data_IF_897663125670
#
_entry.id   IF_897663125670
#
_cell.length_a   1.000
_cell.length_b   1.000
_cell.length_c   1.000
_cell.angle_alpha   90.00
_cell.angle_beta   90.00
_cell.angle_gamma   90.00
#
_symmetry.space_group_name_H-M   'P 1'
#
loop_
_entity.id
_entity.type
_entity.pdbx_description
1 polymer ?
#
# COMPACT_ATOMS: atom_id res chain seq x y z
N UNK A 1 3.18 -8.92 -13.24
CA UNK A 1 2.66 -7.56 -13.06
C UNK A 1 2.04 -6.81 -12.15
N UNK A 2 1.91 -5.70 -11.89
CA UNK A 2 1.95 -4.98 -10.86
C UNK A 2 1.03 -5.16 -9.88
N UNK A 3 -0.11 -5.85 -9.84
CA UNK A 3 -0.66 -6.93 -9.08
C UNK A 3 -0.74 -8.86 -9.34
N UNK A 4 0.26 -9.15 -8.58
CA UNK A 4 0.58 -10.48 -8.95
C UNK A 4 -0.57 -11.63 -8.57
N UNK A 5 -1.73 -11.22 -7.41
CA UNK A 5 -2.48 -12.12 -6.75
C UNK A 5 -3.95 -11.15 -6.74
N UNK A 6 -4.90 -12.43 -6.56
CA UNK A 6 -6.13 -11.78 -5.95
C UNK A 6 -6.49 -12.57 -4.93
N UNK A 7 -7.55 -12.37 -3.90
CA UNK A 7 -7.73 -12.85 -2.65
C UNK A 7 -9.33 -12.55 -3.46
N UNK A 8 -10.02 -13.77 -3.06
CA UNK A 8 -11.71 -13.89 -3.38
C UNK A 8 -12.35 -13.10 -1.84
N UNK A 9 -12.91 -12.10 -1.84
CA UNK A 9 -13.92 -11.91 -0.36
C UNK A 9 -14.58 -12.62 -0.28
N UNK A 10 -14.73 -13.57 1.66
CA UNK A 10 -15.34 -14.06 2.31
C UNK A 10 -16.75 -14.54 1.77
N UNK A 11 -17.21 -13.60 0.96
CA UNK A 11 -18.73 -13.46 0.36
C UNK A 11 -18.44 -13.77 -0.83
N UNK A 12 -17.53 -14.21 -1.61
CA UNK A 12 -17.04 -15.00 -2.86
C UNK A 12 -17.51 -13.44 -4.14
N UNK A 13 -18.10 -12.61 -3.50
CA UNK A 13 -18.61 -11.58 -4.82
C UNK A 13 -17.72 -10.32 -4.79
N UNK A 14 -16.54 -10.41 -4.42
CA UNK A 14 -15.66 -9.30 -4.70
C UNK A 14 -14.55 -9.72 -4.66
N UNK A 15 -13.97 -8.87 -5.93
CA UNK A 15 -12.13 -9.74 -6.39
C UNK A 15 -11.29 -8.65 -5.10
N UNK A 16 -10.45 -9.38 -4.77
CA UNK A 16 -9.30 -8.31 -4.11
C UNK A 16 -8.35 -8.58 -4.30
N UNK A 17 -7.58 -7.28 -4.79
CA UNK A 17 -6.26 -7.45 -5.48
C UNK A 17 -5.43 -7.25 -4.42
N UNK A 18 -4.32 -8.18 -4.45
CA UNK A 18 -2.94 -8.07 -3.59
C UNK A 18 -1.39 -7.48 -3.72
N UNK A 19 -1.44 -6.17 -3.43
CA UNK A 19 -0.39 -5.44 -4.08
C UNK A 19 0.84 -6.10 -3.42
N UNK A 20 1.76 -5.90 -4.49
CA UNK A 20 3.00 -5.94 -3.88
C UNK A 20 3.76 -4.99 -3.94
N UNK A 21 4.48 -4.91 -2.68
CA UNK A 21 5.42 -4.38 -2.32
C UNK A 21 6.76 -3.98 -3.01
N UNK A 22 7.43 -5.42 -3.14
CA UNK A 22 8.78 -5.53 -3.77
C UNK A 22 8.61 -4.99 -4.92
N UNK A 23 6.81 -5.26 -5.81
CA UNK A 23 7.05 -4.47 -7.49
C UNK A 23 6.74 -3.20 -7.60
N UNK A 24 6.20 -3.02 -6.45
CA UNK A 24 5.50 -1.17 -6.30
C UNK A 24 7.06 -0.67 -5.96
N UNK A 25 8.04 -0.77 -5.35
CA UNK A 25 9.15 0.05 -5.13
C UNK A 25 10.35 -0.30 -6.29
N UNK A 26 9.83 -1.19 -6.94
CA UNK A 26 10.75 -1.05 -8.39
C UNK A 26 10.44 -0.18 -9.72
N UNK A 27 9.03 0.34 -9.62
CA UNK A 27 8.78 1.07 -10.86
C UNK A 27 8.79 2.27 -10.77
N UNK A 28 9.84 2.62 -11.88
CA UNK A 28 10.13 4.35 -12.33
C UNK A 28 8.85 5.60 -11.93
N UNK A 29 9.35 6.33 -10.78
CA UNK A 29 8.46 7.22 -10.38
C UNK A 29 7.91 7.24 -8.85
N UNK A 30 8.10 5.72 -8.39
CA UNK A 30 7.37 5.64 -7.20
C UNK A 30 8.66 5.82 -5.77
N UNK A 31 8.56 7.02 -5.08
CA UNK A 31 9.14 7.38 -4.44
C UNK A 31 9.66 6.88 -3.11
N UNK A 32 10.40 6.64 -2.61
CA UNK A 32 10.49 6.22 -0.75
C UNK A 32 11.40 7.13 -0.56
N UNK A 33 11.38 7.45 1.14
CA UNK A 33 12.02 8.27 1.79
C UNK A 33 13.04 7.35 2.89
N UNK A 34 14.46 7.43 2.81
CA UNK A 34 14.44 6.31 3.72
C UNK A 34 14.20 6.43 5.22
N UNK A 35 13.74 5.41 5.98
CA UNK A 35 13.40 5.67 7.37
C UNK A 35 14.65 4.53 7.95
N UNK A 36 15.10 4.72 8.79
CA UNK A 36 16.20 4.14 9.84
C UNK A 36 15.49 2.72 10.67
N UNK A 37 13.87 3.62 11.14
CA UNK A 37 13.49 2.45 12.27
C UNK A 37 12.78 1.42 11.62
N UNK A 38 12.31 1.41 10.45
CA UNK A 38 11.59 0.40 9.02
C UNK A 38 12.90 -0.88 9.64
N UNK A 39 13.93 -1.14 9.71
CA UNK A 39 14.83 -2.21 9.59
C UNK A 39 14.79 -3.25 10.94
N UNK A 40 14.30 -2.65 11.96
CA UNK A 40 14.10 -3.46 12.98
C UNK A 40 12.62 -4.13 13.04
N UNK A 41 11.76 -3.98 11.97
CA UNK A 41 10.56 -5.07 11.94
C UNK A 41 10.85 -5.82 10.80
N UNK A 42 11.87 -5.66 10.02
CA UNK A 42 12.51 -6.95 9.13
C UNK A 42 12.39 -8.18 9.16
N UNK A 43 13.36 -8.04 10.73
CA UNK A 43 13.88 -9.62 11.35
C UNK A 43 12.87 -10.58 11.96
N UNK A 44 12.07 -9.89 11.86
CA UNK A 44 10.61 -11.04 12.62
C UNK A 44 10.18 -11.28 12.11
N UNK A 45 9.77 -10.30 11.13
CA UNK A 45 8.90 -11.38 9.87
C UNK A 45 9.21 -12.43 8.73
N UNK A 46 10.63 -12.95 8.90
CA UNK A 46 11.44 -13.58 8.29
C UNK A 46 11.16 -15.35 8.46
N UNK A 47 10.91 -15.31 9.92
CA UNK A 47 10.76 -16.45 10.44
C UNK A 47 9.42 -17.46 10.19
N UNK A 48 8.48 -17.26 10.39
CA UNK A 48 7.44 -17.50 10.16
C UNK A 48 6.78 -18.27 8.94
N UNK A 49 7.37 -19.44 8.79
CA UNK A 49 6.82 -20.22 8.14
C UNK A 49 5.47 -20.98 8.64
N UNK A 50 4.20 -21.33 7.43
CA UNK A 50 3.32 -21.36 7.99
C UNK A 50 2.22 -20.76 9.13
N UNK A 51 2.52 -19.54 9.28
CA UNK A 51 1.52 -18.54 9.74
C UNK A 51 0.60 -17.76 8.43
N UNK A 52 -0.73 -17.91 9.12
CA UNK A 52 -1.81 -17.12 8.60
C UNK A 52 -1.09 -15.44 8.74
N UNK A 53 -1.32 -14.87 7.42
CA UNK A 53 -0.47 -13.51 7.05
C UNK A 53 -2.17 -12.41 7.32
N UNK A 54 -1.69 -11.24 8.22
CA UNK A 54 -3.18 -10.69 8.28
C UNK A 54 -2.58 -9.17 6.88
N UNK A 55 -3.90 -9.53 6.37
CA UNK A 55 -3.96 -8.91 5.29
C UNK A 55 -4.52 -7.47 5.44
N UNK A 56 -4.12 -6.33 5.30
CA UNK A 56 -5.14 -5.21 5.36
C UNK A 56 -5.69 -4.56 4.00
N UNK A 57 -6.91 -5.29 4.24
CA UNK A 57 -7.81 -4.55 2.60
C UNK A 57 -8.52 -3.23 3.06
N UNK A 58 -8.50 -2.65 2.02
CA UNK A 58 -8.66 -1.00 1.93
C UNK A 58 -9.29 -0.80 0.26
N UNK A 59 -9.93 0.10 0.11
CA UNK A 59 -10.75 0.44 -1.24
C UNK A 59 -10.14 1.46 -1.45
N UNK A 60 -10.27 1.63 -2.99
CA UNK A 60 -9.17 2.49 -4.07
C UNK A 60 -10.17 2.74 -5.32
N UNK A 61 -10.25 3.51 -5.42
CA UNK A 61 -11.49 4.01 -6.80
C UNK A 61 -12.50 2.73 -7.30
N UNK A 62 -13.12 2.43 -5.79
CA UNK A 62 -14.31 1.40 -5.91
C UNK A 62 -13.75 -0.15 -6.50
N UNK A 63 -12.57 -0.21 -5.99
CA UNK A 63 -11.83 -1.21 -5.98
C UNK A 63 -11.47 -1.84 -4.79
N UNK A 64 -11.66 -3.34 -4.53
CA UNK A 64 -10.96 -3.61 -3.41
C UNK A 64 -9.28 -4.03 -3.39
N UNK A 65 -8.61 -3.19 -2.54
CA UNK A 65 -7.08 -3.67 -2.87
C UNK A 65 -6.88 -4.60 -1.27
N UNK A 66 -5.72 -5.75 -1.37
CA UNK A 66 -4.98 -5.72 -0.33
C UNK A 66 -3.73 -5.69 -0.35
N UNK A 67 -3.14 -5.86 1.28
CA UNK A 67 -1.64 -5.61 1.20
C UNK A 67 -1.46 -6.08 2.63
N UNK A 68 -0.05 -7.08 2.99
CA UNK A 68 0.26 -7.58 4.10
C UNK A 68 0.87 -6.50 5.29
N UNK A 69 -0.30 -7.01 6.28
CA UNK A 69 0.02 -5.68 7.49
C UNK A 69 1.60 -5.84 8.11
N UNK A 70 2.26 -6.65 7.70
CA UNK A 70 3.64 -6.56 7.97
C UNK A 70 4.73 -5.89 7.47
N UNK A 71 4.30 -5.06 6.78
CA UNK A 71 4.80 -3.90 5.77
C UNK A 71 4.08 -2.88 5.81
N UNK A 72 2.79 -2.93 6.41
CA UNK A 72 1.76 -1.49 7.30
C UNK A 72 2.89 -1.13 8.65
N UNK A 73 2.90 0.22 8.39
CA UNK A 73 3.58 0.84 9.55
C UNK A 73 2.75 1.86 10.11
N UNK A 74 1.87 2.34 9.67
CA UNK A 74 1.04 3.67 10.22
C UNK A 74 -0.30 3.89 9.14
N UNK A 75 -1.05 3.69 9.53
CA UNK A 75 -2.26 4.36 8.85
C UNK A 75 -2.48 5.77 9.34
N UNK A 76 -2.61 6.98 8.88
CA UNK A 76 -3.08 8.31 8.97
C UNK A 76 -3.78 8.89 8.08
N UNK A 77 -4.75 9.37 9.52
CA UNK A 77 -5.53 9.75 8.96
C UNK A 77 -5.87 11.39 8.80
N UNK A 78 -6.38 12.27 7.62
CA UNK A 78 -6.11 13.55 7.14
C UNK A 78 -4.61 14.33 7.40
N UNK A 79 -3.73 13.74 6.81
CA UNK A 79 -2.45 14.29 6.74
C UNK A 79 -2.41 15.57 6.48
N UNK A 80 -1.68 16.34 6.81
CA UNK A 80 -1.47 17.53 6.08
C UNK A 80 -0.20 17.42 4.86
N UNK A 81 -0.53 17.45 3.64
CA UNK A 81 0.04 16.98 2.71
C UNK A 81 0.27 18.60 1.77
N UNK A 82 1.70 18.84 1.83
CA UNK A 82 2.06 19.85 1.22
C UNK A 82 2.52 19.67 0.28
N UNK A 83 2.25 20.19 -1.57
CA UNK A 83 2.60 20.57 -2.64
C UNK A 83 4.11 20.42 -2.58
N UNK A 84 4.59 19.17 -3.60
CA UNK A 84 6.00 18.95 -3.44
C UNK A 84 6.51 19.49 -5.10
N UNK A 85 7.55 19.98 -5.45
CA UNK A 85 8.09 20.15 -6.36
C UNK A 85 8.91 18.96 -7.27
N UNK A 86 8.55 17.74 -6.73
CA UNK A 86 9.01 16.32 -6.84
C UNK A 86 7.65 16.42 -7.29
N UNK A 87 6.99 16.44 -8.53
CA UNK A 87 5.72 16.27 -9.06
C UNK A 87 6.07 15.44 -10.41
N UNK A 88 6.37 13.59 -9.52
CA UNK A 88 5.84 12.59 -10.23
C UNK A 88 4.57 12.46 -10.46
N UNK A 89 3.82 11.99 -11.74
CA UNK A 89 2.32 12.27 -11.93
C UNK A 89 1.63 11.09 -11.10
N UNK A 90 2.49 10.35 -10.32
CA UNK A 90 1.75 9.54 -9.01
C UNK A 90 2.29 10.22 -7.66
N UNK A 91 3.23 11.25 -8.09
CA UNK A 91 3.21 11.89 -6.68
C UNK A 91 2.68 13.37 -6.08
N UNK A 92 1.67 13.49 -5.29
CA UNK A 92 1.06 14.64 -5.38
C UNK A 92 1.34 15.39 -4.25
N UNK A 93 2.23 15.06 -3.18
CA UNK A 93 3.32 15.77 -2.29
C UNK A 93 3.96 15.17 -1.31
N UNK A 94 3.93 15.57 -0.32
CA UNK A 94 4.84 15.51 1.05
C UNK A 94 4.22 15.71 2.54
N UNK A 95 4.42 14.36 3.04
CA UNK A 95 3.99 14.88 4.42
C UNK A 95 5.13 14.22 5.26
N UNK A 96 5.06 15.07 6.57
CA UNK A 96 5.59 14.67 7.57
C UNK A 96 5.09 13.71 8.54
N UNK A 97 5.61 12.56 8.83
CA UNK A 97 5.22 11.36 9.83
C UNK A 97 6.69 11.32 10.83
N UNK A 98 6.42 11.17 12.05
CA UNK A 98 7.31 11.63 13.37
C UNK A 98 8.35 12.12 12.58
N UNK A 99 8.52 13.29 11.73
CA UNK A 99 9.64 14.38 11.99
C UNK A 99 10.17 13.68 10.27
N UNK A 100 9.75 12.43 9.86
CA UNK A 100 10.62 12.30 8.49
C UNK A 100 9.58 12.24 7.42
N UNK A 101 10.20 12.97 5.88
CA UNK A 101 9.09 13.73 5.37
C UNK A 101 8.98 12.16 4.09
N UNK A 102 7.77 11.85 4.00
CA UNK A 102 7.64 10.87 3.77
C UNK A 102 6.67 11.36 2.28
N UNK A 103 6.94 10.81 1.20
CA UNK A 103 6.39 11.28 -0.21
C UNK A 103 4.78 10.40 -0.17
N UNK A 104 3.71 11.53 -0.42
CA UNK A 104 2.38 11.17 -0.82
C UNK A 104 1.98 10.78 -1.98
N UNK A 105 1.75 9.20 -2.28
CA UNK A 105 1.41 8.93 -3.77
C UNK A 105 0.09 8.54 -3.79
N UNK A 106 -0.50 8.72 -4.84
CA UNK A 106 -1.70 8.69 -5.65
C UNK A 106 -2.05 7.38 -5.29
N UNK A 107 -2.33 6.09 -5.06
CA UNK A 107 -2.41 4.77 -5.04
C UNK A 107 -2.99 4.21 -6.59
N UNK A 108 -4.44 5.39 -6.85
CA UNK A 108 -4.74 5.10 -8.67
C UNK A 108 -3.82 5.54 -9.65
N UNK A 109 -3.20 6.51 -9.39
CA UNK A 109 -1.97 6.90 -10.39
C UNK A 109 -1.25 5.83 -10.77
N UNK A 110 -0.64 5.24 -8.98
CA UNK A 110 0.46 3.83 -9.49
C UNK A 110 0.29 2.35 -10.09
N UNK A 111 -1.26 2.77 -10.11
CA UNK A 111 -2.35 1.53 -10.66
C UNK A 111 -2.21 1.66 -11.81
N UNK A 112 -2.31 3.09 -12.29
CA UNK A 112 -2.57 3.08 -14.21
C UNK A 112 -4.39 3.30 -13.71
N UNK A 113 -5.29 3.23 -12.64
CA UNK A 113 -6.57 3.74 -12.58
C UNK A 113 -7.13 5.10 -12.93
N UNK A 114 -8.41 5.02 -13.33
CA UNK A 114 -8.87 6.48 -13.85
C UNK A 114 -9.45 6.78 -13.07
N UNK A 115 -8.47 7.79 -11.98
CA UNK A 115 -8.73 8.56 -10.95
C UNK A 115 -9.91 9.47 -11.07
N UNK A 116 -11.29 9.90 -10.53
CA UNK A 116 -12.24 10.44 -10.22
C UNK A 116 -11.77 11.23 -8.38
N UNK A 117 -10.99 12.53 -8.98
CA UNK A 117 -10.76 13.53 -7.68
C UNK A 117 -11.57 13.05 -6.28
N UNK A 118 -11.46 12.38 -5.39
CA UNK A 118 -11.96 12.39 -4.31
C UNK A 118 -12.06 13.60 -3.59
N UNK A 119 -13.75 13.54 -3.22
CA UNK A 119 -13.88 14.88 -2.36
C UNK A 119 -13.70 14.78 -0.37
N UNK A 120 -13.16 13.51 -0.81
CA UNK A 120 -12.24 12.95 0.73
C UNK A 120 -11.58 13.57 1.65
N UNK A 121 -11.31 13.54 3.11
CA UNK A 121 -10.17 13.86 3.70
C UNK A 121 -8.96 12.68 3.01
N UNK A 122 -7.86 12.94 2.64
CA UNK A 122 -6.73 12.11 2.91
C UNK A 122 -7.08 11.45 3.37
N UNK A 123 -7.02 10.25 3.03
CA UNK A 123 -6.46 8.78 3.85
C UNK A 123 -4.76 8.32 3.51
N UNK A 124 -4.02 8.31 4.65
CA UNK A 124 -2.68 7.97 4.16
C UNK A 124 -2.17 6.31 5.01
N UNK A 125 -1.61 5.56 3.44
CA UNK A 125 -1.30 4.22 4.31
C UNK A 125 0.18 4.13 3.93
N UNK A 126 0.73 4.24 5.12
CA UNK A 126 2.30 4.31 5.40
C UNK A 126 3.17 2.93 4.64
N UNK A 127 3.74 2.73 4.37
CA UNK A 127 4.56 1.46 3.94
C UNK A 127 5.90 1.25 4.00
N UNK A 128 6.50 0.50 4.19
CA UNK A 128 8.31 0.12 4.16
C UNK A 128 8.57 -1.09 3.61
N UNK A 129 9.41 -0.49 2.25
CA UNK A 129 9.57 -1.46 1.07
C UNK A 129 10.77 -2.16 1.51
N UNK A 130 11.10 -3.48 1.57
CA UNK A 130 12.30 -4.42 1.91
C UNK A 130 13.92 -4.32 1.91
N UNK A 131 14.13 -2.71 1.60
CA UNK A 131 15.67 -2.29 1.44
C UNK A 131 15.10 -1.12 2.34
N UNK A 132 14.29 -0.91 3.24
CA UNK A 132 14.18 -0.19 4.70
C UNK A 132 13.39 1.52 4.33
N UNK A 133 12.98 1.82 3.22
CA UNK A 133 12.56 3.27 2.60
C UNK A 133 10.98 3.12 2.64
N UNK A 134 10.36 4.13 2.83
CA UNK A 134 9.08 4.61 3.22
C UNK A 134 8.32 4.97 2.45
N UNK A 135 6.66 4.73 1.75
CA UNK A 135 6.06 5.65 0.88
C UNK A 135 5.07 5.86 1.49
N UNK A 136 4.12 6.98 1.18
CA UNK A 136 2.39 7.03 1.73
C UNK A 136 1.32 6.49 0.65
N UNK A 137 0.90 5.57 0.38
CA UNK A 137 -0.28 5.34 -0.84
C UNK A 137 -1.93 6.14 -0.16
N UNK A 138 -2.14 7.06 -0.81
CA UNK A 138 -3.23 7.60 -0.62
C UNK A 138 -4.61 6.62 -1.10
N UNK A 139 -5.43 6.58 0.08
CA UNK A 139 -6.54 5.28 -0.26
C UNK A 139 -7.51 5.97 0.29
N UNK A 140 -8.73 5.27 -0.20
CA UNK A 140 -10.34 5.94 -0.50
C UNK A 140 -10.82 5.50 1.56
N UNK A 141 -10.80 4.32 1.46
CA UNK A 141 -11.16 3.87 2.75
C UNK A 141 -10.51 2.06 3.03
N UNK A 142 -10.66 2.49 4.94
CA UNK A 142 -10.00 0.68 5.23
C UNK A 142 -11.72 0.09 5.24
N UNK A 143 -11.17 -1.32 4.66
CA UNK A 143 -12.75 -2.45 4.65
C UNK A 143 -12.51 -2.95 5.95
N UNK A 144 -11.37 -3.54 6.00
CA UNK A 144 -11.24 -5.22 7.25
C UNK A 144 -9.92 -5.23 7.08
N UNK A 145 -8.98 -6.44 8.05
CA UNK A 145 -7.79 -6.87 8.76
C UNK A 145 -8.27 -8.31 8.11
N UNK A 146 -8.22 -9.05 7.35
CA UNK A 146 -8.03 -10.27 7.13
C UNK A 146 -6.75 -10.86 7.17
N UNK A 147 -7.56 -12.49 8.21
CA UNK A 147 -6.33 -13.48 8.69
C UNK A 147 -6.42 -14.26 7.32
N UNK A 148 -5.55 -14.42 6.43
CA UNK A 148 -5.56 -15.47 5.24
C UNK A 148 -4.15 -16.09 4.67
N UNK A 149 -4.39 -17.81 4.45
CA UNK A 149 -3.38 -17.98 4.24
C UNK A 149 -2.47 -17.74 2.85
N UNK A 150 -1.43 -18.00 2.83
CA UNK A 150 -0.86 -16.84 1.54
C UNK A 150 -0.61 -17.74 0.47
N UNK A 151 -0.73 -19.46 0.51
CA UNK A 151 -1.44 -20.75 -0.44
C UNK A 151 -3.08 -20.80 -0.60
N UNK A 152 -3.23 -19.73 -0.15
CA UNK A 152 -5.25 -19.69 -0.77
C UNK A 152 -5.11 -18.66 -1.35
N UNK A 153 -4.04 -17.81 -1.88
CA UNK A 153 -3.96 -16.56 -2.87
C UNK A 153 -4.29 -17.23 -4.19
N UNK A 154 -5.07 -16.74 -4.84
CA UNK A 154 -5.33 -17.34 -6.40
C UNK A 154 -4.62 -16.26 -7.42
N UNK A 155 -3.85 -16.96 -8.00
CA UNK A 155 -2.81 -15.99 -9.09
C UNK A 155 -3.98 -15.15 -10.23
N UNK A 156 -3.59 -13.07 -9.88
CA UNK A 156 -4.19 -12.28 -10.41
C UNK A 156 -4.23 -13.25 -12.28
N UNK A 157 -5.35 -13.36 -12.75
CA UNK A 157 -5.48 -13.03 -14.20
C UNK A 157 -4.38 -11.93 -14.99
N UNK A 158 -3.68 -12.64 -15.74
CA UNK A 158 -2.29 -11.68 -15.97
C UNK A 158 -3.33 -10.65 -17.32
N UNK A 159 -2.99 -8.87 -16.94
CA UNK A 159 -3.05 -8.09 -17.40
C UNK A 159 -1.71 -7.98 -18.83
#
# INVERSE_FOLDING_TARGET
>A
GLLPALLLSADESRIIYKLDLGVLSSLPGVLFAADPSAQILKEEALAAKNRLLHYLVFECDGRNFCIDASVVTELVDGPEITASDFASDCCFGVTSVRGTKVPALSLSEVLGLDHQRQTSKPQLLLLTAPDGRVCGFGYDRMVAIQRQDPDSLLAAPGY
#
